data_IF_093846268854
#
_entry.id   IF_093846268854
#
_cell.length_a   1.000
_cell.length_b   1.000
_cell.length_c   1.000
_cell.angle_alpha   90.00
_cell.angle_beta   90.00
_cell.angle_gamma   90.00
#
_symmetry.space_group_name_H-M   'P 1'
#
loop_
_entity.id
_entity.type
_entity.pdbx_description
1 polymer ?
#
# COMPACT_ATOMS: atom_id res chain seq x y z
N UNK A 1 13.77 8.25 -0.44
CA UNK A 1 12.84 8.54 0.34
C UNK A 1 12.95 7.83 1.64
N UNK A 2 13.89 7.99 2.82
CA UNK A 2 14.05 7.01 3.55
C UNK A 2 13.84 7.31 4.77
N UNK A 3 12.93 8.81 5.09
CA UNK A 3 12.56 9.15 6.20
C UNK A 3 11.35 8.34 6.96
N UNK A 4 10.93 7.30 6.09
CA UNK A 4 9.58 6.91 7.52
C UNK A 4 10.16 5.27 7.66
N UNK A 5 11.41 4.92 6.84
CA UNK A 5 11.99 3.79 7.05
C UNK A 5 12.67 3.69 8.62
N UNK A 6 13.23 4.84 9.25
CA UNK A 6 12.77 4.96 10.63
C UNK A 6 14.29 4.25 11.09
N UNK A 7 15.21 4.54 10.30
CA UNK A 7 16.29 4.37 10.55
C UNK A 7 17.44 5.10 11.03
N UNK A 8 17.16 6.32 10.81
CA UNK A 8 17.97 7.86 11.43
C UNK A 8 17.24 8.60 11.70
N UNK A 9 17.33 9.65 12.84
CA UNK A 9 16.58 10.51 13.10
C UNK A 9 16.32 11.75 11.67
N UNK A 10 15.26 12.31 11.56
CA UNK A 10 15.16 13.36 10.63
C UNK A 10 14.66 14.36 11.41
N UNK A 11 15.15 15.53 10.57
CA UNK A 11 14.41 17.07 11.04
C UNK A 11 13.15 17.60 10.19
N UNK A 12 12.25 18.22 10.17
CA UNK A 12 11.21 19.21 9.48
C UNK A 12 11.81 19.26 8.24
N UNK A 13 13.34 19.67 8.30
CA UNK A 13 13.16 20.12 6.96
C UNK A 13 13.18 19.13 5.69
N UNK A 14 13.52 18.10 6.16
CA UNK A 14 13.70 16.48 5.51
C UNK A 14 12.08 16.14 4.75
N UNK A 15 11.30 16.00 5.93
CA UNK A 15 9.61 16.51 5.71
C UNK A 15 9.22 16.85 4.54
N UNK A 16 9.57 18.93 4.48
CA UNK A 16 9.14 19.33 3.74
C UNK A 16 9.86 19.17 2.12
N UNK A 17 11.19 18.69 2.17
CA UNK A 17 12.03 18.45 1.17
C UNK A 17 10.95 17.21 0.33
N UNK A 18 10.44 16.40 1.41
CA UNK A 18 9.71 14.77 0.94
C UNK A 18 8.74 16.13 0.18
N UNK A 19 7.65 16.73 0.49
CA UNK A 19 6.21 17.18 0.42
C UNK A 19 6.77 18.08 -1.02
N UNK A 20 7.33 18.52 -1.26
CA UNK A 20 8.11 19.33 -2.26
C UNK A 20 8.08 18.43 -3.16
N UNK A 21 9.34 17.66 -2.97
CA UNK A 21 9.46 16.77 -4.63
C UNK A 21 8.53 15.63 -4.90
N UNK A 22 7.55 15.36 -3.67
CA UNK A 22 6.33 14.56 -4.07
C UNK A 22 5.17 15.65 -4.88
N UNK A 23 5.54 17.00 -4.40
CA UNK A 23 4.30 17.33 -5.14
C UNK A 23 3.18 17.45 -4.42
N UNK A 24 3.36 17.41 -3.05
CA UNK A 24 1.81 17.08 -2.37
C UNK A 24 2.01 18.56 -1.61
N UNK A 25 2.45 19.57 -1.31
CA UNK A 25 2.67 20.80 -0.90
C UNK A 25 1.03 21.60 -1.39
N UNK A 26 0.06 21.52 -2.37
CA UNK A 26 -1.21 21.57 -2.17
C UNK A 26 -2.28 20.51 -1.71
N UNK A 27 -2.15 19.62 -1.24
CA UNK A 27 -3.03 18.82 -0.91
C UNK A 27 -2.29 18.84 0.89
N UNK A 28 -1.68 19.25 1.24
CA UNK A 28 -1.12 19.23 2.87
C UNK A 28 -0.94 20.49 3.52
N UNK A 29 -1.77 20.57 4.83
CA UNK A 29 -1.15 21.63 5.18
C UNK A 29 0.31 21.69 5.86
N UNK A 30 1.09 22.61 5.74
CA UNK A 30 2.42 22.95 5.78
C UNK A 30 2.86 23.25 6.78
N UNK A 31 1.83 24.08 7.91
CA UNK A 31 1.69 24.57 9.20
C UNK A 31 1.57 23.57 9.70
N UNK A 32 0.39 22.88 9.99
CA UNK A 32 -0.26 21.55 10.57
C UNK A 32 0.80 21.07 10.35
N UNK A 33 1.37 20.29 9.36
CA UNK A 33 2.74 19.10 9.61
C UNK A 33 3.72 19.30 10.22
N UNK A 34 4.12 20.51 10.59
CA UNK A 34 5.29 21.14 11.29
C UNK A 34 4.70 20.31 12.79
N UNK A 35 3.50 21.02 13.34
CA UNK A 35 2.91 21.13 14.60
C UNK A 35 2.61 19.78 15.02
N UNK A 36 1.86 18.89 14.04
CA UNK A 36 2.04 16.89 13.91
C UNK A 36 3.90 16.58 13.62
N UNK A 37 4.42 16.93 13.25
CA UNK A 37 6.16 16.85 13.24
C UNK A 37 6.87 16.87 14.62
N UNK A 38 6.51 18.19 15.17
CA UNK A 38 7.20 18.69 16.80
C UNK A 38 6.18 17.84 17.67
N UNK A 39 5.15 17.28 17.57
CA UNK A 39 4.30 16.52 18.45
C UNK A 39 4.69 14.87 18.94
N UNK A 40 5.74 14.52 18.16
CA UNK A 40 6.14 13.19 17.64
C UNK A 40 6.98 12.88 17.65
N UNK A 41 8.16 14.05 17.63
CA UNK A 41 9.66 14.10 17.16
C UNK A 41 10.19 13.16 18.29
N UNK A 42 9.88 13.47 19.77
CA UNK A 42 10.60 12.68 20.52
C UNK A 42 9.92 11.46 20.82
N UNK A 43 8.92 10.94 20.48
CA UNK A 43 8.75 9.50 20.37
C UNK A 43 8.72 8.81 19.02
N UNK A 44 8.95 9.28 17.97
CA UNK A 44 10.16 8.63 16.89
C UNK A 44 11.79 8.59 17.20
N UNK A 45 11.72 9.41 17.69
CA UNK A 45 13.42 9.59 18.19
C UNK A 45 14.26 8.01 18.95
N UNK A 46 12.83 7.92 19.87
CA UNK A 46 12.85 6.97 21.25
C UNK A 46 12.87 5.53 20.38
N UNK A 47 11.65 5.44 19.19
CA UNK A 47 11.60 4.61 18.51
C UNK A 47 12.68 3.81 17.63
N UNK A 48 13.03 5.01 17.01
CA UNK A 48 14.64 4.71 16.41
C UNK A 48 15.45 4.41 17.19
N UNK A 49 16.19 4.61 18.76
CA UNK A 49 17.26 4.02 19.23
C UNK A 49 16.91 2.79 19.85
N UNK A 50 15.36 2.43 20.19
CA UNK A 50 15.13 1.06 20.44
C UNK A 50 15.06 -0.32 19.20
N UNK A 51 15.18 0.50 17.84
CA UNK A 51 15.27 0.03 16.83
C UNK A 51 16.87 -0.44 16.54
N UNK A 52 17.55 0.20 16.74
CA UNK A 52 19.01 0.33 16.58
C UNK A 52 19.38 -0.59 17.49
N UNK A 53 18.94 -0.63 19.25
CA UNK A 53 19.68 -1.84 20.10
C UNK A 53 18.90 -3.55 20.07
N UNK A 54 17.88 -3.55 19.41
CA UNK A 54 17.25 -4.35 19.16
C UNK A 54 17.58 -5.21 18.03
N UNK A 55 18.90 -6.30 18.67
CA UNK A 55 19.44 -7.56 18.26
C UNK A 55 18.62 -8.34 17.04
N UNK A 56 17.31 -8.65 17.62
CA UNK A 56 16.25 -9.98 17.14
C UNK A 56 15.86 -9.11 16.30
N UNK A 57 16.10 -9.83 15.41
CA UNK A 57 14.97 -9.69 14.12
C UNK A 57 13.65 -10.19 14.65
N UNK A 58 13.39 -11.16 15.42
CA UNK A 58 12.19 -11.89 15.53
C UNK A 58 11.20 -11.38 16.62
N UNK A 59 11.42 -10.45 17.02
CA UNK A 59 11.26 -9.56 17.84
C UNK A 59 10.77 -7.92 17.34
N UNK A 60 11.61 -7.46 16.32
CA UNK A 60 11.35 -6.36 15.52
C UNK A 60 9.97 -6.42 14.43
N UNK A 61 9.15 -5.08 15.50
CA UNK A 61 8.07 -5.17 14.74
C UNK A 61 7.76 -4.39 13.20
N UNK A 62 7.15 -4.95 12.16
CA UNK A 62 8.02 -4.16 10.77
C UNK A 62 7.60 -2.40 10.81
N UNK A 63 8.29 -1.94 10.16
CA UNK A 63 8.15 -0.45 10.16
C UNK A 63 6.56 -0.50 9.69
N UNK A 64 5.99 -1.18 8.73
CA UNK A 64 4.36 -0.50 8.56
C UNK A 64 3.54 -0.72 10.31
N UNK A 65 3.58 -1.71 10.55
CA UNK A 65 3.18 -2.11 12.25
C UNK A 65 3.55 -0.71 13.11
N UNK A 66 4.63 -0.52 13.15
CA UNK A 66 5.31 0.86 14.08
C UNK A 66 4.32 1.68 13.58
N UNK A 67 4.43 1.86 12.27
CA UNK A 67 3.50 3.49 11.76
C UNK A 67 1.69 3.34 12.01
N UNK A 68 1.45 2.00 11.97
CA UNK A 68 0.04 1.66 11.98
C UNK A 68 -0.44 1.86 13.07
N UNK A 69 0.16 1.39 14.26
CA UNK A 69 -0.09 1.56 15.63
C UNK A 69 0.22 3.39 16.03
N UNK A 70 1.09 4.12 15.93
CA UNK A 70 1.11 5.46 15.73
C UNK A 70 -0.42 6.18 15.53
N UNK A 71 -0.46 5.69 14.31
CA UNK A 71 -1.40 6.28 13.19
C UNK A 71 -2.90 5.98 13.69
N UNK A 72 -2.47 5.04 14.75
CA UNK A 72 -3.95 4.29 15.75
C UNK A 72 -4.28 5.27 16.74
N UNK A 73 -3.15 5.87 17.34
CA UNK A 73 -2.97 6.61 18.74
C UNK A 73 -2.99 7.98 18.61
N UNK A 74 -2.30 8.94 17.98
CA UNK A 74 -1.97 9.55 17.70
C UNK A 74 -2.90 10.08 16.17
N UNK A 75 -3.76 11.55 16.11
CA UNK A 75 -3.99 12.28 15.46
C UNK A 75 -3.12 13.14 14.70
N UNK A 76 -2.33 12.31 13.37
CA UNK A 76 -1.50 12.99 12.84
C UNK A 76 -1.93 13.31 10.85
N UNK A 77 -3.11 13.55 10.67
CA UNK A 77 -3.80 13.47 9.20
C UNK A 77 -2.72 13.96 8.41
N UNK A 78 -2.00 14.68 8.42
CA UNK A 78 -1.56 15.20 7.36
C UNK A 78 -0.11 14.10 7.15
N UNK A 79 0.95 13.68 8.19
CA UNK A 79 1.89 12.85 8.16
C UNK A 79 1.16 11.34 7.80
N UNK A 80 0.14 11.20 7.89
CA UNK A 80 -0.78 9.75 7.44
C UNK A 80 -0.90 10.12 6.15
N UNK A 81 -1.18 11.05 5.38
CA UNK A 81 -1.21 11.59 4.02
C UNK A 81 0.24 11.53 3.10
N UNK A 82 1.11 11.49 3.84
CA UNK A 82 2.25 11.21 3.18
C UNK A 82 2.84 10.35 2.91
N UNK A 83 2.48 9.71 3.98
CA UNK A 83 3.20 7.93 4.54
C UNK A 83 2.33 7.02 3.75
N UNK A 84 0.75 7.08 3.43
CA UNK A 84 0.15 6.56 2.80
C UNK A 84 0.24 6.79 1.32
N UNK A 85 0.83 8.02 0.64
CA UNK A 85 1.37 8.58 -0.71
C UNK A 85 2.63 7.48 -1.36
N UNK A 86 3.63 7.73 -0.50
CA UNK A 86 4.81 6.99 -0.30
C UNK A 86 4.68 5.49 -0.19
N UNK A 87 3.85 4.73 0.68
CA UNK A 87 3.53 3.30 0.44
C UNK A 87 2.64 2.57 -1.00
N UNK A 88 1.98 3.49 -1.51
CA UNK A 88 1.60 3.32 -3.01
C UNK A 88 2.30 3.23 -3.81
N UNK A 89 3.53 4.22 -3.51
CA UNK A 89 4.78 4.03 -4.99
C UNK A 89 5.10 2.67 -4.66
N UNK A 90 5.08 1.78 -5.96
CA UNK A 90 6.26 0.52 -5.76
C UNK A 90 7.49 0.74 -6.13
N UNK A 91 8.51 -0.20 -4.83
CA UNK A 91 9.42 -0.34 -4.49
C UNK A 91 10.30 -0.31 -5.40
N UNK A 92 9.84 -1.20 -6.27
CA UNK A 92 10.71 -2.73 -7.45
C UNK A 92 9.54 -2.79 -8.31
N UNK A 93 10.06 -2.84 -9.22
CA UNK A 93 9.84 -3.65 -10.92
C UNK A 93 8.78 -5.10 -10.95
N UNK A 94 9.44 -5.85 -9.36
CA UNK A 94 8.98 -7.08 -9.30
C UNK A 94 7.53 -7.20 -9.15
N UNK A 95 6.69 -6.44 -8.67
CA UNK A 95 4.97 -6.56 -9.37
C UNK A 95 5.12 -6.46 -10.93
N UNK A 96 5.13 -5.28 -11.26
CA UNK A 96 4.87 -5.49 -12.79
C UNK A 96 5.40 -6.38 -13.36
N UNK A 97 6.58 -6.62 -13.15
CA UNK A 97 7.29 -7.99 -13.73
C UNK A 97 6.57 -9.28 -13.70
N UNK A 98 5.89 -9.56 -12.09
CA UNK A 98 4.51 -10.73 -11.93
C UNK A 98 3.91 -10.44 -13.00
N UNK A 99 3.16 -9.39 -13.37
CA UNK A 99 1.95 -9.15 -13.75
C UNK A 99 2.51 -9.63 -15.58
N UNK A 100 3.28 -9.35 -15.85
CA UNK A 100 3.91 -9.17 -17.26
C UNK A 100 3.89 -10.76 -17.48
N UNK A 101 4.77 -11.48 -16.37
CA UNK A 101 5.35 -12.68 -16.70
C UNK A 101 3.62 -13.96 -16.95
N UNK A 102 2.89 -13.25 -15.64
CA UNK A 102 1.11 -13.69 -16.02
C UNK A 102 0.49 -13.41 -17.63
N UNK A 103 0.84 -11.91 -17.64
CA UNK A 103 0.46 -11.77 -18.84
C UNK A 103 1.16 -12.39 -20.11
N UNK A 104 2.44 -12.80 -20.30
CA UNK A 104 2.56 -14.07 -21.31
C UNK A 104 1.96 -15.67 -21.47
N UNK A 105 2.10 -16.05 -20.00
CA UNK A 105 1.34 -17.00 -19.58
C UNK A 105 -0.41 -17.15 -20.48
N UNK A 106 -0.78 -15.91 -20.50
CA UNK A 106 -2.23 -15.61 -20.76
C UNK A 106 -2.97 -15.26 -22.38
N UNK A 107 -1.15 -14.71 -22.82
CA UNK A 107 -1.46 -14.08 -23.96
C UNK A 107 -0.37 -14.83 -24.99
N UNK A 108 -0.70 -16.28 -25.37
CA UNK A 108 0.59 -17.33 -25.84
C UNK A 108 0.10 -17.31 -27.21
N UNK A 109 1.05 -17.29 -28.34
CA UNK A 109 0.64 -17.46 -29.61
C UNK A 109 -0.47 -18.71 -30.03
N UNK A 110 -0.47 -19.64 -29.13
CA UNK A 110 -1.66 -20.50 -29.13
C UNK A 110 -3.32 -19.80 -28.74
N UNK A 111 -2.86 -18.65 -27.77
CA UNK A 111 -4.31 -17.83 -27.32
C UNK A 111 -4.34 -16.39 -28.12
N UNK A 112 -3.88 -16.25 -29.26
CA UNK A 112 -3.78 -15.45 -29.66
C UNK A 112 -4.97 -14.65 -30.18
N UNK A 113 -6.14 -15.36 -29.86
CA UNK A 113 -7.56 -14.56 -30.31
C UNK A 113 -8.14 -13.72 -29.13
N UNK A 114 -7.76 -13.92 -28.34
CA UNK A 114 -8.13 -12.79 -26.99
C UNK A 114 -8.04 -11.21 -27.14
N UNK A 115 -8.99 -10.58 -27.18
CA UNK A 115 -8.90 -9.16 -27.04
C UNK A 115 -8.04 -8.83 -25.66
N UNK A 116 -7.67 -8.00 -25.74
CA UNK A 116 -7.11 -6.53 -24.71
C UNK A 116 -7.96 -6.93 -23.61
N UNK A 117 -9.38 -6.82 -23.80
CA UNK A 117 -10.33 -6.78 -22.41
C UNK A 117 -10.15 -7.70 -21.91
N UNK A 118 -10.25 -8.79 -22.69
CA UNK A 118 -10.49 -10.45 -22.01
C UNK A 118 -9.48 -10.79 -21.13
N UNK A 119 -7.83 -10.26 -21.66
CA UNK A 119 -7.08 -10.55 -21.10
C UNK A 119 -6.37 -10.01 -19.65
N UNK A 120 -6.78 -8.35 -19.81
CA UNK A 120 -6.58 -7.72 -18.41
C UNK A 120 -7.67 -8.47 -17.13
N UNK A 121 -9.10 -8.88 -17.31
CA UNK A 121 -10.15 -8.92 -17.25
C UNK A 121 -9.68 -10.40 -16.11
N UNK A 122 -8.93 -11.10 -16.90
CA UNK A 122 -8.31 -12.97 -16.69
C UNK A 122 -6.89 -12.45 -15.69
N UNK A 123 -6.06 -11.19 -15.99
CA UNK A 123 -4.67 -10.85 -15.27
C UNK A 123 -5.59 -9.93 -13.84
N UNK A 124 -6.88 -9.65 -14.32
CA UNK A 124 -6.78 -8.61 -12.77
C UNK A 124 -7.62 -10.10 -11.67
N UNK A 125 -8.44 -10.91 -12.44
CA UNK A 125 -8.61 -12.17 -11.61
C UNK A 125 -7.71 -13.04 -10.78
N UNK A 126 -6.68 -13.24 -11.64
CA UNK A 126 -5.45 -13.52 -11.23
C UNK A 126 -4.65 -13.04 -10.25
N UNK A 127 -4.43 -12.03 -10.47
CA UNK A 127 -3.63 -10.99 -9.14
C UNK A 127 -4.53 -10.95 -8.04
N UNK A 128 -5.56 -10.64 -8.38
CA UNK A 128 -6.91 -10.37 -7.12
C UNK A 128 -6.98 -11.39 -5.71
N UNK A 129 -7.17 -12.71 -7.04
CA UNK A 129 -7.73 -13.85 -6.13
C UNK A 129 -6.76 -14.87 -6.21
N UNK A 130 -6.01 -15.14 -4.82
CA UNK A 130 -5.38 -16.57 -4.58
C UNK A 130 -6.08 -17.83 -4.04
N UNK A 131 -7.05 -18.09 -5.33
CA UNK A 131 -8.06 -19.18 -5.24
C UNK A 131 -7.34 -20.08 -6.29
N UNK A 132 -7.89 -21.59 -6.22
CA UNK A 132 -7.84 -22.23 -7.60
C UNK A 132 -8.88 -21.89 -7.92
N UNK A 133 -9.19 -22.67 -9.54
CA UNK A 133 -10.15 -22.49 -10.35
C UNK A 133 -11.58 -22.89 -9.09
N UNK A 134 -11.36 -24.04 -8.56
CA UNK A 134 -12.53 -24.46 -7.97
C UNK A 134 -13.04 -23.70 -6.85
N UNK A 135 -11.66 -23.45 -5.85
CA UNK A 135 -12.55 -22.77 -4.87
C UNK A 135 -12.48 -20.99 -5.26
N UNK A 136 -12.31 -20.96 -6.29
CA UNK A 136 -12.69 -19.20 -7.17
C UNK A 136 -14.21 -19.34 -7.55
N UNK A 137 -14.72 -20.66 -8.03
CA UNK A 137 -15.90 -21.12 -8.67
C UNK A 137 -16.92 -20.80 -7.72
N UNK A 138 -16.50 -21.54 -6.57
CA UNK A 138 -17.58 -22.01 -5.19
C UNK A 138 -17.81 -20.88 -4.54
N UNK A 139 -16.60 -19.93 -4.31
CA UNK A 139 -16.23 -18.77 -3.86
C UNK A 139 -17.37 -17.42 -4.75
N UNK A 140 -17.34 -17.49 -5.84
CA UNK A 140 -18.08 -16.48 -6.40
C UNK A 140 -19.61 -16.82 -7.00
N UNK A 141 -20.38 -18.07 -6.74
CA UNK A 141 -21.22 -18.29 -6.70
C UNK A 141 -22.12 -18.18 -5.46
N UNK A 142 -21.55 -18.75 -4.48
CA UNK A 142 -21.86 -18.20 -3.26
C UNK A 142 -21.82 -16.75 -2.46
N UNK A 143 -21.26 -16.12 -2.97
CA UNK A 143 -21.28 -14.87 -2.64
C UNK A 143 -22.12 -13.88 -4.27
N UNK A 144 -23.80 -13.69 -4.12
CA UNK A 144 -24.11 -13.22 -4.96
C UNK A 144 -23.85 -11.91 -4.52
N UNK A 145 -23.27 -11.18 -3.66
CA UNK A 145 -23.16 -9.95 -3.41
C UNK A 145 -22.04 -9.14 -4.48
N UNK A 146 -21.34 -10.09 -4.49
CA UNK A 146 -19.66 -10.10 -5.44
C UNK A 146 -20.07 -10.10 -6.68
N UNK A 147 -21.09 -10.93 -7.34
CA UNK A 147 -21.93 -10.76 -8.49
C UNK A 147 -22.49 -9.82 -8.84
N UNK A 148 -22.93 -9.01 -8.02
CA UNK A 148 -24.39 -8.00 -8.35
C UNK A 148 -23.04 -6.92 -8.44
N UNK A 149 -22.29 -6.47 -7.43
CA UNK A 149 -21.07 -5.85 -7.30
C UNK A 149 -19.80 -5.92 -8.92
N UNK A 150 -19.86 -6.88 -9.24
CA UNK A 150 -18.91 -6.93 -10.68
C UNK A 150 -19.68 -6.86 -11.91
N UNK A 151 -21.27 -6.96 -12.23
CA UNK A 151 -22.04 -5.97 -12.60
C UNK A 151 -22.59 -4.78 -12.92
N UNK A 152 -22.30 -4.33 -11.83
CA UNK A 152 -22.00 -2.91 -11.72
C UNK A 152 -20.72 -1.86 -12.00
N UNK A 153 -21.14 -0.46 -11.54
CA UNK A 153 -19.99 0.44 -11.60
C UNK A 153 -19.40 0.41 -9.84
N UNK A 154 -19.62 -0.38 -8.90
CA UNK A 154 -19.38 -0.73 -7.68
C UNK A 154 -18.07 -2.03 -7.33
N UNK A 155 -17.15 -2.25 -8.29
CA UNK A 155 -16.67 -3.29 -8.18
C UNK A 155 -16.05 -3.53 -6.65
N UNK A 156 -15.31 -2.89 -6.12
CA UNK A 156 -14.71 -3.20 -4.58
C UNK A 156 -15.93 -2.98 -3.42
N UNK A 157 -16.98 -3.01 -3.54
CA UNK A 157 -18.09 -2.84 -2.65
C UNK A 157 -18.90 -3.62 -1.64
N UNK A 158 -18.48 -4.88 -2.29
CA UNK A 158 -18.56 -6.26 -1.61
C UNK A 158 -17.91 -6.42 -0.51
N UNK A 159 -16.64 -6.08 -0.62
CA UNK A 159 -15.58 -6.47 0.81
C UNK A 159 -16.07 -5.48 1.63
N UNK A 160 -16.64 -5.16 2.01
CA UNK A 160 -16.86 -4.16 3.58
C UNK A 160 -15.82 -4.83 4.47
N UNK A 161 -14.98 -4.48 5.05
CA UNK A 161 -14.49 -4.49 6.31
C UNK A 161 -15.31 -4.34 7.23
N UNK A 162 -15.34 -5.65 8.20
CA UNK A 162 -15.47 -5.85 9.70
C UNK A 162 -14.35 -5.18 10.42
#
# INVERSE_FOLDING_TARGET
>A
MRIFALENTFIYKDLSMCCEKLSLTKLIDMDELYNEFCSIKETLDKIIEERKQTHSLNEKKTIYETWHELFRHLNIPNLLKIFQFIVSIPCSNAAAERAFSLCGNVWTDSRNRLSVEHVKAELQVKINFQYNCKDFYDYVIKNKKLLKCAKSQDKYSFKKKN
#
